data_IF_149822484062
#
_entry.id   IF_149822484062
#
_cell.length_a   1.000
_cell.length_b   1.000
_cell.length_c   1.000
_cell.angle_alpha   90.00
_cell.angle_beta   90.00
_cell.angle_gamma   90.00
#
_symmetry.space_group_name_H-M   'P 1'
#
loop_
_entity.id
_entity.type
_entity.pdbx_description
1 polymer ?
#
# COMPACT_ATOMS: atom_id res chain seq x y z
N UNK A 1 -6.08 13.90 59.31
CA UNK A 1 -5.02 14.52 58.15
C UNK A 1 -5.32 13.82 57.08
N UNK A 2 -6.06 14.38 56.06
CA UNK A 2 -6.42 13.17 54.91
C UNK A 2 -5.18 13.91 53.53
N UNK A 3 -4.61 12.89 53.15
CA UNK A 3 -4.01 12.53 52.51
C UNK A 3 -4.63 12.34 50.61
N UNK A 4 -4.56 13.33 49.99
CA UNK A 4 -5.41 13.25 48.60
C UNK A 4 -4.00 12.83 47.86
N UNK A 5 -4.07 11.73 47.49
CA UNK A 5 -2.83 10.94 46.47
C UNK A 5 -3.51 11.06 44.71
N UNK A 6 -3.11 12.20 44.32
CA UNK A 6 -3.40 12.55 42.82
C UNK A 6 -2.92 11.29 41.77
N UNK A 7 -3.13 10.33 41.80
CA UNK A 7 -2.56 9.58 40.47
C UNK A 7 -2.48 9.90 39.30
N UNK A 8 -1.84 10.84 38.79
CA UNK A 8 -1.33 10.79 36.89
C UNK A 8 -2.04 9.62 36.57
N UNK A 9 -2.67 9.58 35.70
CA UNK A 9 -2.27 8.70 34.61
C UNK A 9 -2.22 8.99 33.14
N UNK A 10 -0.25 8.53 33.39
CA UNK A 10 0.04 8.90 32.21
C UNK A 10 0.08 7.74 31.28
N UNK A 11 -1.09 8.15 30.22
CA UNK A 11 -1.06 7.21 28.68
C UNK A 11 -0.07 7.82 28.02
N UNK A 12 0.65 6.68 27.82
CA UNK A 12 2.28 7.18 27.11
C UNK A 12 1.96 5.90 25.55
N UNK A 13 1.38 6.42 25.02
CA UNK A 13 1.25 5.85 23.71
C UNK A 13 2.89 5.94 23.08
N UNK A 14 3.64 4.74 23.67
CA UNK A 14 5.05 4.34 23.03
C UNK A 14 4.71 4.19 21.58
N UNK A 15 4.33 5.35 20.84
CA UNK A 15 4.38 5.76 19.51
C UNK A 15 6.54 5.03 19.00
N UNK A 16 6.80 4.02 18.61
CA UNK A 16 8.06 4.34 17.83
C UNK A 16 8.19 5.16 16.52
N UNK A 17 8.02 6.38 16.76
CA UNK A 17 8.48 7.20 15.70
C UNK A 17 9.65 6.43 15.17
N UNK A 18 9.48 5.51 13.72
CA UNK A 18 10.32 5.81 12.71
C UNK A 18 9.65 6.44 11.66
N UNK A 19 8.86 7.61 11.89
CA UNK A 19 7.95 8.39 10.94
C UNK A 19 9.25 9.73 10.23
N UNK A 20 9.49 9.15 9.06
CA UNK A 20 9.98 9.97 7.65
C UNK A 20 8.24 10.35 7.15
N UNK A 21 8.09 11.14 8.25
CA UNK A 21 6.54 12.05 7.89
C UNK A 21 6.43 12.96 6.49
N UNK A 22 7.27 13.25 6.07
CA UNK A 22 7.46 13.78 4.64
C UNK A 22 7.41 13.02 3.34
N UNK A 23 7.70 11.72 3.74
CA UNK A 23 7.61 10.49 2.49
C UNK A 23 6.25 9.90 1.85
N UNK A 24 6.00 10.31 2.95
CA UNK A 24 4.08 9.58 2.72
C UNK A 24 3.63 10.65 1.79
N UNK A 25 3.87 12.14 1.77
CA UNK A 25 3.06 12.90 0.82
C UNK A 25 3.90 12.85 -0.45
N UNK A 26 4.79 12.77 -0.35
CA UNK A 26 5.61 12.40 -2.04
C UNK A 26 5.42 11.63 -2.68
N UNK A 27 4.78 10.35 -2.39
CA UNK A 27 4.46 9.43 -3.02
C UNK A 27 3.10 9.93 -4.20
N UNK A 28 2.41 9.59 -2.88
CA UNK A 28 0.66 10.05 -3.55
C UNK A 28 0.78 11.31 -4.27
N UNK A 29 0.78 12.70 -3.96
CA UNK A 29 0.89 13.36 -4.78
C UNK A 29 1.37 13.30 -6.24
N UNK A 30 2.84 12.39 -6.32
CA UNK A 30 2.93 12.28 -7.77
C UNK A 30 2.40 11.47 -8.62
N UNK A 31 1.48 10.74 -8.58
CA UNK A 31 0.55 9.73 -9.07
C UNK A 31 -0.71 10.32 -9.45
N UNK A 32 -0.95 11.04 -8.59
CA UNK A 32 -2.79 12.17 -8.76
C UNK A 32 -2.88 13.29 -8.85
N UNK A 33 -2.08 14.33 -8.86
CA UNK A 33 -1.66 15.74 -9.30
C UNK A 33 -2.47 16.31 -11.00
N UNK A 34 -2.58 15.00 -12.10
CA UNK A 34 -2.82 15.32 -13.19
C UNK A 34 -3.48 14.40 -14.08
N UNK A 35 -4.04 12.98 -12.88
CA UNK A 35 -4.60 11.92 -13.56
C UNK A 35 -6.11 11.94 -13.90
N UNK A 36 -6.71 11.19 -14.91
CA UNK A 36 -7.99 10.89 -15.64
C UNK A 36 -8.06 9.59 -15.10
N UNK A 37 -6.89 9.13 -14.87
CA UNK A 37 -6.72 7.25 -14.54
C UNK A 37 -6.78 6.99 -12.72
N UNK A 38 -8.00 7.56 -12.16
CA UNK A 38 -8.15 7.42 -10.96
C UNK A 38 -7.99 6.41 -10.11
N UNK A 39 -7.97 5.06 -10.84
CA UNK A 39 -7.96 3.69 -10.55
C UNK A 39 -6.48 3.50 -10.59
N UNK A 40 -5.59 4.04 -11.29
CA UNK A 40 -4.39 3.66 -11.17
C UNK A 40 -3.40 4.41 -10.02
N UNK A 41 -4.31 5.42 -9.82
CA UNK A 41 -3.94 6.17 -8.65
C UNK A 41 -4.33 5.81 -7.42
N UNK A 42 -5.15 5.31 -6.84
CA UNK A 42 -5.70 4.84 -6.08
C UNK A 42 -5.11 3.46 -6.19
N UNK A 43 -4.42 2.70 -7.01
CA UNK A 43 -3.88 1.14 -7.02
C UNK A 43 -1.95 1.51 -6.46
N UNK A 44 -1.82 2.40 -7.02
CA UNK A 44 -0.46 2.92 -6.32
C UNK A 44 -0.21 3.47 -5.24
N UNK A 45 -1.32 4.02 -4.45
CA UNK A 45 -1.21 4.31 -3.33
C UNK A 45 -1.58 2.60 -2.47
N UNK A 46 -2.28 2.27 -2.77
CA UNK A 46 -2.17 1.16 -1.99
C UNK A 46 -1.14 0.17 -2.13
N UNK A 47 -0.47 0.12 -3.16
CA UNK A 47 1.06 -0.73 -3.47
C UNK A 47 1.86 0.07 -2.83
N UNK A 48 2.29 1.89 -2.70
CA UNK A 48 3.15 2.25 -1.91
C UNK A 48 3.14 2.00 -0.67
N UNK A 49 2.05 2.56 -0.24
CA UNK A 49 2.09 1.86 1.43
C UNK A 49 1.80 0.67 1.96
N UNK A 50 1.35 -0.42 1.04
CA UNK A 50 1.25 -1.90 2.06
C UNK A 50 2.48 -2.60 0.76
N UNK A 51 2.94 -2.74 -0.23
CA UNK A 51 3.96 -3.39 -0.91
C UNK A 51 5.66 -2.51 -0.42
N UNK A 52 5.47 -1.59 -1.20
CA UNK A 52 6.73 -1.27 -1.38
C UNK A 52 7.54 -0.89 0.03
N UNK A 53 7.16 -0.48 0.98
CA UNK A 53 7.24 0.39 2.16
C UNK A 53 8.12 -1.41 2.86
N UNK A 54 7.29 -2.18 2.87
CA UNK A 54 8.01 -3.72 3.65
C UNK A 54 8.71 -4.20 2.60
N UNK A 55 8.79 -3.97 1.28
CA UNK A 55 9.82 -4.26 0.19
C UNK A 55 11.05 -3.53 -0.19
N UNK A 56 11.27 -2.44 0.64
CA UNK A 56 12.29 -1.47 0.26
C UNK A 56 13.71 -2.16 -0.03
N UNK A 57 14.38 -2.10 -1.37
CA UNK A 57 14.96 -2.31 -1.90
C UNK A 57 14.99 -3.39 -3.20
N UNK A 58 13.64 -4.07 -2.89
CA UNK A 58 13.43 -5.00 -4.07
C UNK A 58 12.10 -4.55 -4.81
N UNK A 59 10.97 -4.15 -4.25
CA UNK A 59 10.23 -2.90 -5.27
C UNK A 59 10.20 -1.37 -5.49
N UNK A 60 11.54 -0.99 -5.28
CA UNK A 60 11.79 0.31 -5.54
C UNK A 60 11.05 0.82 -6.48
N UNK A 61 11.71 -0.06 -8.00
CA UNK A 61 11.30 0.74 -9.40
C UNK A 61 9.71 0.26 -9.45
N UNK A 62 9.03 -0.04 -8.52
CA UNK A 62 7.46 -0.08 -8.71
C UNK A 62 7.00 1.60 -8.65
N UNK A 63 8.14 2.19 -7.62
CA UNK A 63 7.54 3.40 -7.54
C UNK A 63 7.74 4.14 -8.92
N UNK A 64 8.32 3.70 -9.91
CA UNK A 64 8.65 4.35 -11.22
C UNK A 64 7.54 4.14 -12.43
N UNK A 65 6.12 2.95 -11.97
CA UNK A 65 5.18 2.77 -12.79
C UNK A 65 4.02 3.82 -12.65
N UNK A 66 4.27 4.89 -12.91
CA UNK A 66 3.27 5.77 -13.14
C UNK A 66 2.19 5.81 -14.38
N UNK A 67 2.29 4.54 -15.09
CA UNK A 67 0.92 4.41 -16.23
C UNK A 67 0.76 3.04 -16.00
N UNK A 68 -0.61 2.84 -17.23
CA UNK A 68 -1.25 1.45 -16.84
C UNK A 68 -0.50 0.47 -18.02
N UNK A 69 0.61 1.73 -19.07
CA UNK A 69 1.11 0.88 -20.17
C UNK A 69 2.79 0.58 -19.22
N UNK A 70 2.95 1.56 -18.25
CA UNK A 70 4.62 0.71 -17.44
C UNK A 70 3.93 -0.58 -16.67
N UNK A 71 3.01 -0.88 -16.12
CA UNK A 71 2.49 -2.08 -15.00
C UNK A 71 2.37 -2.81 -16.09
N UNK A 72 1.90 -2.88 -17.42
CA UNK A 72 1.70 -3.52 -18.49
C UNK A 72 2.98 -4.04 -18.98
N UNK A 73 3.65 -3.52 -18.97
CA UNK A 73 4.86 -4.07 -19.81
C UNK A 73 6.03 -4.71 -18.51
N UNK A 74 5.75 -4.26 -17.40
CA UNK A 74 5.96 -4.95 -16.05
C UNK A 74 5.99 -6.40 -15.97
N UNK A 75 5.05 -7.18 -16.64
CA UNK A 75 3.97 -8.24 -16.62
C UNK A 75 3.71 -9.06 -15.65
N UNK A 76 3.63 -7.74 -14.48
CA UNK A 76 3.22 -7.76 -13.17
C UNK A 76 1.54 -8.42 -13.28
N UNK A 77 1.36 -7.66 -14.12
CA UNK A 77 -0.45 -7.50 -13.97
C UNK A 77 -1.13 -7.64 -15.83
N UNK A 78 -1.99 -8.73 -15.99
CA UNK A 78 -2.64 -9.35 -17.28
C UNK A 78 -4.33 -7.83 -17.53
N UNK A 79 -3.71 -6.86 -18.59
CA UNK A 79 -5.20 -6.74 -18.51
C UNK A 79 -6.55 -6.96 -18.49
N UNK A 80 -7.77 -6.98 -18.12
CA UNK A 80 -8.86 -7.24 -17.66
C UNK A 80 -8.80 -8.51 -17.34
N UNK A 81 -7.79 -8.97 -16.73
CA UNK A 81 -7.54 -10.26 -15.64
C UNK A 81 -7.04 -10.37 -14.71
N UNK A 82 -7.73 -9.44 -13.68
CA UNK A 82 -6.95 -9.61 -12.64
C UNK A 82 -6.78 -10.42 -11.36
N UNK A 83 -7.50 -12.20 -11.80
CA UNK A 83 -7.20 -13.15 -10.98
C UNK A 83 -5.74 -14.00 -11.54
N UNK A 84 -5.83 -14.09 -13.21
CA UNK A 84 -4.73 -14.18 -13.44
C UNK A 84 -3.20 -13.37 -13.42
N UNK A 85 -3.12 -12.11 -13.10
CA UNK A 85 -2.48 -10.98 -12.85
C UNK A 85 -0.92 -11.48 -11.74
N UNK A 86 0.10 -12.00 -11.85
CA UNK A 86 1.16 -11.71 -10.79
C UNK A 86 0.80 -11.02 -9.69
N UNK A 87 0.29 -10.18 -9.27
CA UNK A 87 0.88 -9.00 -8.64
C UNK A 87 -0.43 -9.56 -7.43
N UNK A 88 -1.91 -10.04 -8.34
CA UNK A 88 -2.69 -10.34 -7.29
C UNK A 88 -2.88 -11.60 -6.88
N UNK A 89 -1.88 -12.74 -7.84
CA UNK A 89 -1.89 -14.04 -7.12
C UNK A 89 -0.54 -13.96 -6.06
N UNK A 90 0.26 -12.83 -6.11
CA UNK A 90 1.32 -13.22 -4.78
C UNK A 90 0.20 -12.54 -3.13
N UNK A 91 -0.79 -12.06 -3.49
CA UNK A 91 -1.48 -11.11 -2.32
C UNK A 91 -2.21 -12.52 -1.89
N UNK A 92 -3.02 -13.50 -2.18
CA UNK A 92 -3.81 -14.44 -1.60
C UNK A 92 -2.88 -15.86 -1.05
N UNK A 93 -2.09 -16.23 -1.87
CA UNK A 93 -1.56 -18.04 -2.65
C UNK A 93 0.20 -18.02 -2.36
N UNK A 94 0.81 -16.99 -1.79
CA UNK A 94 2.10 -17.36 -1.75
C UNK A 94 2.84 -17.42 -0.15
N UNK A 95 2.57 -18.43 0.69
CA UNK A 95 3.26 -18.68 1.71
C UNK A 95 2.43 -17.85 2.90
N UNK A 96 1.50 -17.61 2.50
CA UNK A 96 0.61 -16.25 3.80
C UNK A 96 -0.03 -15.61 2.96
N UNK A 97 -0.68 -14.60 4.03
CA UNK A 97 -1.66 -13.16 3.33
C UNK A 97 -0.58 -11.69 3.19
N UNK A 98 -0.29 -11.13 2.31
CA UNK A 98 0.61 -10.04 1.68
C UNK A 98 0.05 -9.04 2.72
N UNK A 99 0.67 -8.38 3.75
CA UNK A 99 2.41 -8.31 4.02
C UNK A 99 2.58 -9.34 5.07
N UNK A 100 4.02 -10.00 4.94
CA UNK A 100 4.23 -11.06 5.92
C UNK A 100 4.65 -9.88 7.26
N UNK A 101 4.38 -11.24 8.29
CA UNK A 101 4.60 -9.75 9.45
C UNK A 101 3.21 -8.88 9.69
N UNK A 102 2.93 -8.63 9.28
CA UNK A 102 1.79 -7.69 9.26
C UNK A 102 0.51 -8.05 8.64
N UNK A 103 -0.52 -7.26 9.18
CA UNK A 103 -1.96 -7.40 9.10
C UNK A 103 -2.38 -7.86 7.34
N UNK A 104 -2.75 -8.65 6.81
CA UNK A 104 -3.28 -9.41 5.48
C UNK A 104 -3.73 -7.95 4.44
N UNK A 105 -3.20 -7.21 3.95
CA UNK A 105 -4.48 -6.19 3.12
C UNK A 105 -5.56 -6.46 2.80
N UNK A 106 -6.84 -5.29 3.67
CA UNK A 106 -8.05 -5.40 3.48
C UNK A 106 -8.94 -5.84 2.11
N UNK A 107 -9.66 -6.38 2.52
CA UNK A 107 -10.73 -6.88 1.34
C UNK A 107 -10.93 -5.71 0.46
N UNK A 108 -11.08 -4.53 1.33
CA UNK A 108 -11.42 -3.14 0.31
C UNK A 108 -9.66 -2.60 -0.86
N UNK A 109 -8.79 -2.66 -0.41
CA UNK A 109 -7.57 -2.42 -1.12
C UNK A 109 -6.88 -3.80 -2.24
N UNK A 110 -7.86 -5.11 -1.77
CA UNK A 110 -7.74 -5.63 -2.50
C UNK A 110 -8.46 -5.98 -4.03
N UNK A 111 -10.36 -5.32 -3.57
CA UNK A 111 -10.91 -5.17 -4.62
C UNK A 111 -10.60 -4.20 -5.46
N UNK A 112 -9.81 -3.25 -5.00
CA UNK A 112 -9.37 -2.26 -5.49
C UNK A 112 -8.42 -2.20 -6.47
N UNK A 113 -7.51 -3.30 -6.18
CA UNK A 113 -6.64 -3.71 -7.00
C UNK A 113 -7.07 -4.28 -8.43
N UNK A 114 -7.98 -5.01 -8.18
CA UNK A 114 -8.55 -5.89 -8.81
C UNK A 114 -9.74 -5.46 -9.90
N UNK A 115 -10.14 -4.30 -9.48
CA UNK A 115 -10.83 -3.44 -10.01
C UNK A 115 -10.26 -2.63 -10.85
N UNK A 116 -9.24 -1.97 -11.02
CA UNK A 116 -7.89 -1.25 -11.79
C UNK A 116 -7.59 -2.22 -12.75
N UNK A 117 -7.00 -3.42 -12.58
CA UNK A 117 -6.56 -4.22 -13.78
C UNK A 117 -7.70 -4.80 -14.30
N UNK A 118 -8.94 -5.44 -14.27
CA UNK A 118 -9.85 -5.63 -14.85
C UNK A 118 -10.61 -4.50 -15.68
N UNK A 119 -10.51 -3.35 -15.40
CA UNK A 119 -10.64 -2.03 -16.40
C UNK A 119 -9.71 -1.24 -17.30
N UNK A 120 -8.75 -1.79 -17.16
CA UNK A 120 -7.57 -1.66 -18.08
C UNK A 120 -8.09 -2.62 -19.56
#
# INVERSE_FOLDING_TARGET
>A
MKKYLLLFLLVSCGQSFNSNSKDFLLGSQIYCSNSTETKLCQANEIIAKNCINCHSGYHNNWASYLTNSAWLSSALISSGNADNSLLILKLKNAGGNMPEGAAPINDTDYQALKNWINTL
#
